data_IF_280702183828
#
_entry.id   IF_280702183828
#
_cell.length_a   1.000
_cell.length_b   1.000
_cell.length_c   1.000
_cell.angle_alpha   90.00
_cell.angle_beta   90.00
_cell.angle_gamma   90.00
#
_symmetry.space_group_name_H-M   'P 1'
#
loop_
_entity.id
_entity.type
_entity.pdbx_description
1 polymer ?
#
# COMPACT_ATOMS: atom_id res chain seq x y z
N UNK A 1 -39.42 25.97 28.37
CA UNK A 1 -38.74 25.36 26.88
C UNK A 1 -37.62 26.16 26.66
N UNK A 2 -36.05 25.37 27.49
CA UNK A 2 -35.30 25.64 27.07
C UNK A 2 -34.10 25.19 27.64
N UNK A 3 -33.75 23.64 26.50
CA UNK A 3 -32.81 22.81 27.16
C UNK A 3 -32.61 22.02 25.87
N UNK A 4 -33.37 22.29 24.63
CA UNK A 4 -33.30 21.29 23.33
C UNK A 4 -31.94 21.79 22.58
N UNK A 5 -31.76 22.57 23.06
CA UNK A 5 -30.81 23.26 21.57
C UNK A 5 -29.14 22.43 22.05
N UNK A 6 -28.89 21.95 23.21
CA UNK A 6 -27.64 21.45 23.40
C UNK A 6 -28.00 19.68 22.65
N UNK A 7 -28.86 19.02 22.56
CA UNK A 7 -28.69 18.00 22.22
C UNK A 7 -28.85 18.09 20.30
N UNK A 8 -28.86 19.25 19.47
CA UNK A 8 -29.34 18.83 18.14
C UNK A 8 -27.38 19.28 17.86
N UNK A 9 -27.23 19.85 18.62
CA UNK A 9 -25.29 20.01 18.41
C UNK A 9 -24.47 18.80 18.44
N UNK A 10 -24.72 17.76 19.14
CA UNK A 10 -24.41 16.61 19.48
C UNK A 10 -24.23 15.41 18.15
N UNK A 11 -24.98 15.62 17.05
CA UNK A 11 -25.37 14.98 16.28
C UNK A 11 -24.54 14.61 15.08
N UNK A 12 -23.89 16.02 15.16
CA UNK A 12 -23.09 16.64 13.57
C UNK A 12 -21.40 15.63 13.85
N UNK A 13 -21.14 14.59 14.47
CA UNK A 13 -19.86 14.77 14.97
C UNK A 13 -19.39 13.14 14.92
N UNK A 14 -19.80 12.47 13.71
CA UNK A 14 -19.42 11.28 13.00
C UNK A 14 -19.98 10.56 11.51
N UNK A 15 -18.97 11.35 10.81
CA UNK A 15 -18.74 10.97 10.03
C UNK A 15 -17.12 11.20 9.38
N UNK A 16 -16.17 10.36 9.95
CA UNK A 16 -14.77 10.32 9.81
C UNK A 16 -15.14 8.90 8.91
N UNK A 17 -15.50 9.37 7.06
CA UNK A 17 -15.40 8.68 6.23
C UNK A 17 -13.76 9.00 5.45
N UNK A 18 -12.88 7.76 6.57
CA UNK A 18 -11.55 7.28 6.09
C UNK A 18 -11.92 6.39 4.51
N UNK A 19 -11.33 7.76 3.39
CA UNK A 19 -11.21 7.60 2.26
C UNK A 19 -10.16 6.78 2.11
N UNK A 20 -10.64 5.22 1.58
CA UNK A 20 -9.97 4.51 1.37
C UNK A 20 -8.98 5.22 0.07
N UNK A 21 -7.61 5.11 0.51
CA UNK A 21 -6.91 5.86 -0.51
C UNK A 21 -6.96 4.65 -2.42
N UNK A 22 -7.41 5.36 -3.40
CA UNK A 22 -7.20 4.66 -4.26
C UNK A 22 -6.73 4.11 -4.96
N UNK A 23 -6.52 3.20 -5.38
CA UNK A 23 -4.99 2.14 -5.98
C UNK A 23 -5.05 1.78 -7.08
N UNK A 24 -3.73 2.38 -7.88
CA UNK A 24 -3.56 1.87 -8.97
C UNK A 24 -2.91 0.23 -9.20
N UNK A 25 -3.90 -0.81 -9.57
CA UNK A 25 -3.12 -2.15 -9.86
C UNK A 25 -1.75 -2.27 -11.07
N UNK A 26 -0.75 -2.98 -10.93
CA UNK A 26 -0.23 -3.63 -11.65
C UNK A 26 -0.14 -5.03 -11.73
N UNK A 27 -0.27 -5.18 -13.14
CA UNK A 27 -1.03 -7.05 -13.47
C UNK A 27 0.38 -7.88 -13.17
N UNK A 28 -0.01 -9.27 -13.07
CA UNK A 28 0.94 -10.11 -12.12
C UNK A 28 2.20 -9.87 -12.65
N UNK A 29 3.36 -9.29 -11.88
CA UNK A 29 4.70 -9.01 -12.33
C UNK A 29 5.86 -9.11 -11.16
N UNK A 30 7.17 -9.64 -11.72
CA UNK A 30 8.39 -10.01 -10.96
C UNK A 30 8.90 -8.71 -10.19
N UNK A 31 9.41 -8.58 -9.21
CA UNK A 31 9.85 -7.90 -8.68
C UNK A 31 11.41 -7.79 -9.14
N UNK A 32 12.18 -7.02 -9.63
CA UNK A 32 13.66 -7.00 -10.31
C UNK A 32 14.44 -6.09 -8.92
N UNK A 33 13.92 -5.32 -8.36
CA UNK A 33 14.64 -5.00 -7.36
C UNK A 33 14.45 -4.67 -5.67
N UNK A 34 15.15 -5.23 -4.79
CA UNK A 34 14.46 -4.91 -3.51
C UNK A 34 16.08 -4.40 -2.74
N UNK A 35 16.04 -2.78 -2.32
CA UNK A 35 16.88 -2.28 -1.50
C UNK A 35 16.27 -2.00 -0.53
N UNK A 36 17.04 -1.62 0.23
CA UNK A 36 16.92 -0.82 1.92
C UNK A 36 17.67 0.73 1.79
N UNK A 37 16.58 1.71 1.27
CA UNK A 37 17.36 3.05 1.38
C UNK A 37 18.29 3.61 2.63
N UNK A 38 19.40 3.65 2.64
CA UNK A 38 20.26 4.02 3.93
C UNK A 38 19.59 5.06 4.39
N UNK A 39 19.14 6.43 3.90
CA UNK A 39 18.32 7.30 4.28
C UNK A 39 17.09 7.63 4.39
N UNK A 40 16.32 6.70 3.87
CA UNK A 40 14.94 6.90 4.29
C UNK A 40 14.14 4.61 4.78
N UNK A 41 13.51 5.32 5.65
CA UNK A 41 12.86 3.76 6.74
C UNK A 41 12.48 2.95 5.27
N UNK A 42 12.19 3.38 4.33
CA UNK A 42 11.56 2.81 3.25
C UNK A 42 12.07 1.56 2.28
N UNK A 43 11.58 0.60 1.81
CA UNK A 43 11.77 -0.21 0.95
C UNK A 43 11.97 0.35 -0.41
N UNK A 44 12.88 0.46 -1.03
CA UNK A 44 13.25 0.93 -2.88
C UNK A 44 12.24 -0.30 -3.67
N UNK A 45 11.47 -0.41 -4.29
CA UNK A 45 11.39 -1.28 -5.08
C UNK A 45 11.13 -1.42 -6.33
N UNK A 46 12.04 -1.96 -7.44
CA UNK A 46 12.12 -1.76 -8.56
C UNK A 46 10.85 -3.13 -9.97
N UNK A 47 10.54 -2.87 -10.54
CA UNK A 47 9.29 -3.36 -10.88
C UNK A 47 10.37 -3.84 -12.89
N UNK A 48 9.63 -5.02 -12.83
CA UNK A 48 10.96 -5.82 -14.31
C UNK A 48 10.27 -5.03 -15.84
N UNK A 49 9.22 -4.52 -15.83
CA UNK A 49 8.82 -3.82 -16.64
C UNK A 49 8.85 -2.23 -16.78
N UNK A 50 9.55 -1.95 -15.62
CA UNK A 50 9.39 -0.19 -15.75
C UNK A 50 10.54 0.35 -14.89
N UNK A 51 11.20 1.86 -15.68
CA UNK A 51 11.61 2.72 -14.96
C UNK A 51 11.24 2.99 -13.74
N UNK A 52 10.32 2.54 -12.83
CA UNK A 52 9.75 3.29 -12.46
C UNK A 52 9.95 2.73 -10.54
N UNK A 53 10.81 4.13 -9.68
CA UNK A 53 10.82 2.73 -8.52
C UNK A 53 9.47 3.20 -8.03
N UNK A 54 9.00 1.76 -6.63
CA UNK A 54 8.37 2.41 -5.97
C UNK A 54 9.04 2.09 -4.61
N UNK A 55 7.92 2.22 -3.28
CA UNK A 55 8.20 2.47 -2.25
C UNK A 55 7.42 1.93 -1.02
N UNK A 56 8.01 0.79 -0.23
CA UNK A 56 7.25 0.05 1.14
C UNK A 56 7.82 0.53 1.99
N UNK A 57 6.81 1.24 2.94
CA UNK A 57 7.05 2.35 4.26
C UNK A 57 7.34 1.02 5.38
N UNK A 58 8.21 1.08 6.41
CA UNK A 58 8.15 0.50 7.11
C UNK A 58 7.27 1.20 8.08
N UNK A 59 6.18 2.20 7.94
CA UNK A 59 5.02 2.32 8.91
C UNK A 59 3.79 2.07 8.31
N UNK A 60 3.59 0.60 7.51
CA UNK A 60 2.91 0.20 6.79
C UNK A 60 2.37 -0.79 7.67
N UNK A 61 1.10 -1.04 8.59
CA UNK A 61 0.29 -1.79 9.21
C UNK A 61 0.66 -3.28 8.96
N UNK A 62 1.11 -3.77 7.58
CA UNK A 62 1.26 -5.18 7.01
C UNK A 62 2.67 -4.86 6.21
N UNK A 63 3.48 -4.28 7.06
CA UNK A 63 4.97 -4.34 6.73
C UNK A 63 5.66 -5.68 6.34
N UNK A 64 5.71 -6.48 7.18
CA UNK A 64 6.47 -7.66 6.88
C UNK A 64 5.68 -8.72 6.17
N UNK A 65 4.27 -8.49 5.91
CA UNK A 65 3.68 -9.35 5.04
C UNK A 65 3.77 -8.81 3.57
N UNK A 66 3.84 -7.23 3.04
CA UNK A 66 4.25 -7.04 1.75
C UNK A 66 5.66 -7.27 1.54
N UNK A 67 6.58 -6.96 2.82
CA UNK A 67 7.95 -7.57 2.32
C UNK A 67 8.46 -8.82 1.93
N UNK A 68 7.87 -10.27 2.41
CA UNK A 68 7.70 -11.22 2.72
C UNK A 68 7.42 -11.26 0.94
N UNK A 69 6.00 -10.80 0.68
CA UNK A 69 5.55 -11.26 -0.84
C UNK A 69 6.55 -10.59 -1.78
N UNK A 70 7.04 -9.60 -1.67
CA UNK A 70 7.86 -8.61 -2.98
C UNK A 70 9.09 -9.79 -2.31
N UNK A 71 9.88 -10.11 -1.28
CA UNK A 71 11.34 -10.36 -0.98
C UNK A 71 11.34 -12.07 -1.94
N UNK A 72 9.64 -12.96 -1.87
CA UNK A 72 9.69 -13.96 -2.52
C UNK A 72 9.41 -14.12 -4.18
N UNK A 73 8.83 -12.56 -4.69
CA UNK A 73 8.82 -12.41 -5.87
C UNK A 73 10.10 -11.75 -6.44
N UNK A 74 11.05 -11.33 -5.59
CA UNK A 74 12.35 -11.10 -5.95
C UNK A 74 13.41 -12.67 -5.80
N UNK A 75 13.24 -13.26 -5.28
CA UNK A 75 14.22 -14.16 -4.75
C UNK A 75 13.85 -15.64 -5.75
N UNK A 76 12.06 -15.98 -5.56
CA UNK A 76 11.61 -17.08 -6.43
C UNK A 76 11.37 -16.56 -7.87
N UNK A 77 11.42 -14.95 -8.39
CA UNK A 77 10.88 -15.12 -9.71
C UNK A 77 9.45 -14.98 -9.51
N UNK A 78 8.58 -15.23 -9.01
CA UNK A 78 7.62 -15.59 -9.02
C UNK A 78 6.20 -14.10 -8.97
N UNK A 79 5.08 -13.94 -9.98
CA UNK A 79 5.18 -12.88 -10.18
C UNK A 79 3.88 -12.44 -9.36
N UNK A 80 3.86 -11.53 -8.67
CA UNK A 80 2.72 -10.71 -7.41
C UNK A 80 2.12 -9.71 -8.58
N UNK A 81 0.92 -9.32 -8.11
CA UNK A 81 -0.08 -8.50 -8.09
C UNK A 81 0.23 -7.31 -7.43
N UNK A 82 0.27 -6.12 -7.71
CA UNK A 82 1.17 -4.69 -6.75
C UNK A 82 -0.06 -3.78 -7.05
N UNK A 83 -0.50 -3.19 -5.70
CA UNK A 83 -1.67 -2.44 -5.51
C UNK A 83 -0.83 -0.87 -4.97
N UNK A 84 -0.67 -0.08 -5.68
CA UNK A 84 -0.21 1.23 -5.73
C UNK A 84 -0.71 2.19 -4.99
N UNK A 85 -1.00 2.92 -4.27
CA UNK A 85 -1.86 4.14 -3.75
C UNK A 85 -1.18 5.16 -5.29
N UNK A 86 -2.39 5.57 -5.40
CA UNK A 86 -2.68 6.66 -6.73
C UNK A 86 -2.20 7.98 -6.32
N UNK A 87 -1.59 8.27 -7.51
CA UNK A 87 -0.62 10.01 -6.73
C UNK A 87 0.75 9.54 -6.15
N UNK A 88 0.89 8.44 -5.57
CA UNK A 88 2.04 8.14 -5.12
C UNK A 88 2.87 7.02 -5.57
N UNK A 89 4.22 6.55 -5.05
CA UNK A 89 4.58 5.29 -5.60
C UNK A 89 4.71 4.52 -4.32
N UNK A 90 4.09 4.56 -3.50
CA UNK A 90 4.11 3.83 -1.91
C UNK A 90 3.03 2.32 -2.32
N UNK A 91 3.83 1.34 -2.28
CA UNK A 91 3.05 -0.07 -1.87
C UNK A 91 2.12 -0.22 -0.89
N UNK A 92 1.16 -0.35 -1.52
CA UNK A 92 -0.29 -0.50 -0.53
C UNK A 92 -0.54 -2.64 0.04
N UNK A 93 -0.46 -3.27 -1.57
CA UNK A 93 -0.80 -4.07 -1.25
C UNK A 93 0.31 -4.84 -2.21
N UNK A 94 0.35 -6.51 -2.02
CA UNK A 94 0.87 -7.58 -2.55
C UNK A 94 0.17 -8.61 -2.35
N UNK A 95 -0.15 -8.87 -3.79
CA UNK A 95 -1.18 -10.21 -3.69
C UNK A 95 -0.92 -11.39 -4.82
N UNK A 96 -0.37 -12.54 -4.33
CA UNK A 96 -0.24 -13.79 -5.10
C UNK A 96 -1.05 -14.05 -5.87
N UNK A 97 -0.34 -14.19 -7.25
CA UNK A 97 -1.18 -14.90 -8.26
C UNK A 97 -1.15 -16.29 -8.04
N UNK A 98 -2.53 -16.62 -8.20
CA UNK A 98 -2.96 -17.77 -8.11
C UNK A 98 -3.03 -18.88 -9.02
N UNK A 99 -2.13 -19.58 -9.60
CA UNK A 99 -2.26 -20.20 -11.23
C UNK A 99 -3.37 -20.87 -11.39
N UNK A 100 -4.46 -20.68 -12.02
CA UNK A 100 -5.87 -21.25 -12.40
C UNK A 100 -5.01 -22.57 -12.98
#
# INVERSE_FOLDING_TARGET
>A
MRNYIFILLLLVNLSCSKVNPELIWYDPIVVSDLDKDSEQADIRVALGISAQVFYLSEKEKNFTQLLDGLTRSYREQKPVKIGIEKGTNQIKIVARTNKK
#
